data_IF_911487404044
#
_entry.id   IF_911487404044
#
_cell.length_a   1.000
_cell.length_b   1.000
_cell.length_c   1.000
_cell.angle_alpha   90.00
_cell.angle_beta   90.00
_cell.angle_gamma   90.00
#
_symmetry.space_group_name_H-M   'P 1'
#
loop_
_entity.id
_entity.type
_entity.pdbx_description
1 polymer ?
#
# COMPACT_ATOMS: atom_id res chain seq x y z
N UNK A 1 16.77 -76.32 42.88
CA UNK A 1 17.37 -75.45 41.75
C UNK A 1 16.37 -74.78 41.30
N UNK A 2 16.72 -73.66 40.74
CA UNK A 2 16.01 -72.63 40.16
C UNK A 2 15.62 -72.85 38.62
N UNK A 3 15.05 -71.57 38.35
CA UNK A 3 14.82 -71.40 37.22
C UNK A 3 13.40 -71.94 35.72
N UNK A 4 12.89 -71.15 35.29
CA UNK A 4 12.03 -69.65 35.47
C UNK A 4 11.30 -69.87 34.49
N UNK A 5 10.07 -69.19 34.80
CA UNK A 5 8.72 -68.84 34.19
C UNK A 5 9.17 -68.42 32.74
N UNK A 6 8.79 -68.67 31.70
CA UNK A 6 9.02 -68.01 30.46
C UNK A 6 7.25 -67.58 30.08
N UNK A 7 7.40 -66.15 30.23
CA UNK A 7 6.06 -65.41 29.43
C UNK A 7 6.34 -64.69 28.04
N UNK A 8 5.40 -66.15 26.90
CA UNK A 8 5.56 -65.71 25.81
C UNK A 8 4.17 -65.81 25.19
N UNK A 9 3.12 -66.39 25.80
CA UNK A 9 2.00 -65.76 25.46
C UNK A 9 1.54 -64.59 25.10
N UNK A 10 1.34 -63.93 23.81
CA UNK A 10 0.79 -62.75 22.79
C UNK A 10 1.83 -61.86 22.27
N UNK A 11 2.19 -62.23 21.16
CA UNK A 11 2.00 -61.54 19.39
C UNK A 11 2.24 -62.06 18.56
N UNK A 12 0.95 -62.59 18.21
CA UNK A 12 0.25 -62.79 16.99
C UNK A 12 -0.82 -61.96 16.70
N UNK A 13 -0.02 -60.78 16.00
CA UNK A 13 -0.98 -60.01 14.89
C UNK A 13 -0.18 -58.79 14.46
N UNK A 14 0.32 -58.80 12.65
CA UNK A 14 0.20 -57.63 12.19
C UNK A 14 1.47 -57.77 11.87
N UNK A 15 2.12 -58.83 10.92
CA UNK A 15 3.03 -58.45 9.83
C UNK A 15 2.25 -57.74 8.75
N UNK A 16 2.36 -56.33 9.13
CA UNK A 16 2.10 -55.06 7.67
C UNK A 16 3.12 -55.64 6.85
N UNK A 17 3.15 -55.86 5.29
CA UNK A 17 4.32 -56.18 4.95
C UNK A 17 4.55 -54.29 4.47
N UNK A 18 5.52 -53.84 5.16
CA UNK A 18 6.08 -52.22 4.43
C UNK A 18 6.81 -52.75 3.39
N UNK A 19 5.80 -52.71 1.87
CA UNK A 19 6.62 -52.71 0.96
C UNK A 19 7.37 -51.75 0.06
N UNK A 20 8.62 -51.73 0.22
CA UNK A 20 9.47 -50.44 0.29
C UNK A 20 9.11 -49.94 -1.55
N UNK A 21 8.61 -48.16 -0.67
CA UNK A 21 8.33 -47.53 -1.88
C UNK A 21 10.15 -47.84 -2.98
N UNK A 22 9.95 -48.44 -4.15
CA UNK A 22 11.41 -48.09 -4.41
C UNK A 22 11.76 -46.67 -5.12
N UNK A 23 13.00 -46.21 -5.34
CA UNK A 23 13.41 -45.13 -5.68
C UNK A 23 12.49 -44.30 -7.14
N UNK A 24 11.67 -44.83 -8.16
CA UNK A 24 11.14 -44.48 -9.02
C UNK A 24 9.53 -43.86 -8.39
N UNK A 25 9.70 -44.42 -7.30
CA UNK A 25 8.19 -43.78 -6.97
C UNK A 25 8.54 -42.54 -5.82
N UNK A 26 9.28 -42.71 -5.56
CA UNK A 26 9.50 -41.23 -4.58
C UNK A 26 9.90 -40.59 -5.61
N UNK A 27 10.34 -40.44 -6.46
CA UNK A 27 10.88 -39.61 -7.45
C UNK A 27 9.71 -38.61 -8.64
N UNK A 28 8.35 -39.80 -8.15
CA UNK A 28 7.41 -39.47 -8.88
C UNK A 28 6.34 -38.78 -7.55
N UNK A 29 6.60 -39.12 -6.74
CA UNK A 29 5.77 -38.35 -5.54
C UNK A 29 6.69 -37.02 -5.05
N UNK A 30 7.92 -37.38 -5.87
CA UNK A 30 9.17 -35.63 -5.38
C UNK A 30 8.82 -34.75 -6.67
N UNK A 31 8.08 -35.26 -7.54
CA UNK A 31 7.75 -34.60 -8.54
C UNK A 31 6.13 -33.95 -8.82
N UNK A 32 5.43 -34.74 -8.50
CA UNK A 32 3.84 -34.19 -8.23
C UNK A 32 4.04 -32.95 -6.78
N UNK A 33 4.75 -32.99 -6.10
CA UNK A 33 4.96 -31.72 -5.09
C UNK A 33 5.51 -30.48 -5.58
N UNK A 34 6.43 -30.73 -6.43
CA UNK A 34 7.23 -29.38 -7.42
C UNK A 34 5.91 -28.40 -8.12
N UNK A 35 6.09 -27.37 -7.17
CA UNK A 35 4.95 -26.34 -7.82
C UNK A 35 5.72 -26.36 -9.27
N UNK A 36 5.10 -26.43 -10.22
CA UNK A 36 5.52 -26.03 -11.88
C UNK A 36 6.44 -25.28 -11.78
N UNK A 37 7.36 -24.82 -12.63
CA UNK A 37 8.46 -24.29 -12.38
C UNK A 37 7.98 -22.92 -13.09
N UNK A 38 6.72 -22.60 -14.08
CA UNK A 38 6.71 -21.43 -14.19
C UNK A 38 5.72 -20.54 -13.37
N UNK A 39 5.29 -21.23 -12.12
CA UNK A 39 4.29 -20.17 -11.52
C UNK A 39 4.91 -18.87 -11.08
N UNK A 40 4.42 -17.39 -11.16
CA UNK A 40 5.15 -16.49 -10.51
C UNK A 40 5.54 -16.62 -8.94
N UNK A 41 6.26 -16.42 -8.87
CA UNK A 41 7.00 -16.06 -7.12
C UNK A 41 6.49 -15.32 -6.11
N UNK A 42 5.95 -16.11 -5.73
CA UNK A 42 4.92 -14.97 -4.97
C UNK A 42 5.36 -14.74 -3.56
N UNK A 43 6.78 -14.88 -3.76
CA UNK A 43 7.55 -14.70 -2.18
C UNK A 43 8.79 -13.50 -3.00
N UNK A 44 8.82 -13.23 -4.00
CA UNK A 44 9.38 -11.91 -4.28
C UNK A 44 9.14 -10.36 -4.41
N UNK A 45 9.51 -10.31 -3.41
CA UNK A 45 9.53 -8.55 -3.45
C UNK A 45 9.18 -7.69 -4.46
N UNK A 46 10.04 -8.16 -5.18
CA UNK A 46 9.94 -6.98 -6.61
C UNK A 46 8.64 -7.19 -7.14
N UNK A 47 7.83 -7.94 -7.33
CA UNK A 47 6.41 -8.23 -7.65
C UNK A 47 5.46 -7.22 -6.47
N UNK A 48 5.73 -7.42 -5.10
CA UNK A 48 5.04 -6.28 -4.09
C UNK A 48 5.42 -5.21 -4.30
N UNK A 49 6.19 -4.57 -5.01
CA UNK A 49 6.83 -3.39 -5.28
C UNK A 49 6.18 -2.85 -6.63
N UNK A 50 6.23 -3.31 -7.48
CA UNK A 50 5.42 -3.35 -8.49
C UNK A 50 3.84 -2.74 -8.24
N UNK A 51 3.40 -3.58 -7.35
CA UNK A 51 1.94 -3.54 -7.26
C UNK A 51 1.93 -2.58 -6.73
N UNK A 52 2.52 -2.37 -5.63
CA UNK A 52 2.85 -1.17 -4.18
C UNK A 52 2.43 0.32 -5.51
N UNK A 53 3.25 0.37 -6.53
CA UNK A 53 3.98 1.29 -7.32
C UNK A 53 2.28 1.55 -8.18
N UNK A 54 2.15 0.59 -9.03
CA UNK A 54 0.92 0.46 -9.49
C UNK A 54 -0.46 0.80 -8.85
N UNK A 55 -0.68 0.74 -7.70
CA UNK A 55 -2.10 0.65 -6.72
C UNK A 55 -1.62 2.41 -6.72
N UNK A 56 -0.44 2.45 -6.13
CA UNK A 56 -0.75 3.99 -5.47
C UNK A 56 -0.43 5.05 -6.84
N UNK A 57 0.01 4.72 -7.97
CA UNK A 57 -0.09 5.88 -8.98
C UNK A 57 -1.77 5.24 -9.50
N UNK A 58 -2.28 4.46 -9.43
CA UNK A 58 -3.39 4.34 -10.15
C UNK A 58 -4.50 4.93 -9.30
N UNK A 59 -4.31 4.16 -7.73
CA UNK A 59 -5.47 4.91 -6.79
C UNK A 59 -5.11 6.65 -6.63
N UNK A 60 -4.27 7.30 -6.62
CA UNK A 60 -3.79 8.43 -6.75
C UNK A 60 -4.57 9.22 -8.10
N UNK A 61 -4.50 8.67 -9.24
CA UNK A 61 -4.98 8.98 -10.34
C UNK A 61 -6.20 9.22 -10.58
N UNK A 62 -6.72 7.89 -10.23
CA UNK A 62 -8.42 7.85 -10.49
C UNK A 62 -8.92 8.55 -9.06
N UNK A 63 -8.46 8.74 -7.99
CA UNK A 63 -9.02 9.29 -6.71
C UNK A 63 -8.72 10.91 -7.31
N UNK A 64 -7.90 11.39 -7.51
CA UNK A 64 -7.58 12.87 -7.39
C UNK A 64 -8.17 13.77 -8.84
N UNK A 65 -8.26 12.85 -9.70
CA UNK A 65 -8.44 13.15 -10.89
C UNK A 65 -9.66 13.30 -11.64
N UNK A 66 -10.30 11.72 -11.33
CA UNK A 66 -11.23 11.52 -11.97
C UNK A 66 -12.74 10.74 -11.47
N UNK A 67 -12.49 9.89 -9.99
CA UNK A 67 -13.65 9.59 -8.94
C UNK A 67 -14.29 10.78 -7.99
N UNK A 68 -12.95 11.74 -7.76
CA UNK A 68 -13.38 13.06 -6.81
C UNK A 68 -14.21 14.47 -8.00
N UNK A 69 -13.30 14.28 -8.77
CA UNK A 69 -13.71 15.11 -10.26
C UNK A 69 -15.76 14.88 -10.43
N UNK A 70 -16.00 13.73 -10.45
CA UNK A 70 -16.95 13.30 -10.79
C UNK A 70 -18.16 13.15 -9.51
N UNK A 71 -17.73 12.85 -8.56
CA UNK A 71 -18.06 12.80 -7.14
C UNK A 71 -18.72 14.58 -7.25
N UNK A 72 -17.48 15.46 -7.13
CA UNK A 72 -18.02 16.85 -6.88
C UNK A 72 -18.95 17.46 -8.07
N UNK A 73 -19.13 16.55 -9.55
CA UNK A 73 -20.32 17.42 -10.18
C UNK A 73 -21.55 16.82 -10.35
N UNK A 74 -21.62 15.63 -9.96
CA UNK A 74 -23.03 14.69 -9.97
C UNK A 74 -23.79 14.68 -8.79
N UNK A 75 -22.70 15.09 -7.45
CA UNK A 75 -23.35 14.58 -5.86
C UNK A 75 -23.89 15.76 -5.23
N UNK A 76 -25.29 16.35 -4.94
CA UNK A 76 -25.36 17.26 -4.11
C UNK A 76 -24.30 17.51 -2.95
N UNK A 77 -23.52 19.03 -2.59
CA UNK A 77 -22.69 19.43 -1.62
C UNK A 77 -22.63 18.63 -0.84
N UNK A 78 -23.56 18.18 0.27
CA UNK A 78 -23.89 17.49 1.33
C UNK A 78 -23.70 16.03 1.35
N UNK A 79 -23.96 15.14 0.10
CA UNK A 79 -23.49 13.69 -0.39
C UNK A 79 -22.42 13.68 -0.42
N UNK A 80 -21.81 14.57 -1.60
CA UNK A 80 -20.29 14.89 -1.76
C UNK A 80 -19.56 14.93 -0.12
N UNK A 81 -19.59 15.22 0.38
CA UNK A 81 -18.87 15.82 1.49
C UNK A 81 -18.96 14.61 2.34
N UNK A 82 -20.19 14.00 2.19
CA UNK A 82 -20.55 12.58 3.20
C UNK A 82 -19.77 11.22 2.26
N UNK A 83 -19.29 11.55 1.24
CA UNK A 83 -18.89 10.49 0.46
C UNK A 83 -17.08 10.76 0.74
N UNK A 84 -16.51 12.16 0.98
CA UNK A 84 -15.55 12.52 1.31
C UNK A 84 -14.35 12.20 2.33
N UNK A 85 -15.54 12.50 3.57
CA UNK A 85 -15.24 11.99 4.60
C UNK A 85 -15.54 10.58 4.96
N UNK A 86 -15.74 9.63 4.19
CA UNK A 86 -15.63 8.35 4.30
C UNK A 86 -14.94 7.72 3.27
N UNK A 87 -14.35 8.67 2.47
CA UNK A 87 -13.12 7.76 1.07
C UNK A 87 -11.99 8.42 1.67
N UNK A 88 -11.74 9.72 1.83
CA UNK A 88 -10.13 10.10 2.17
C UNK A 88 -9.37 9.41 3.43
N UNK A 89 -9.99 9.51 4.67
CA UNK A 89 -9.08 8.44 5.01
C UNK A 89 -8.67 7.38 5.05
N UNK A 90 -9.15 6.45 4.28
CA UNK A 90 -8.90 4.79 3.64
C UNK A 90 -7.96 5.31 2.49
N UNK A 91 -7.84 6.41 1.59
CA UNK A 91 -7.16 7.17 0.65
C UNK A 91 -5.91 7.18 0.87
N UNK A 92 -5.90 7.67 2.24
CA UNK A 92 -4.61 8.46 2.57
C UNK A 92 -3.93 7.36 3.36
N UNK A 93 -4.40 6.54 4.26
CA UNK A 93 -3.83 5.15 4.90
C UNK A 93 -3.44 4.02 3.89
N UNK A 94 -4.02 4.21 2.48
CA UNK A 94 -3.38 3.33 1.89
C UNK A 94 -2.24 3.59 1.00
N UNK A 95 -2.43 5.32 0.40
CA UNK A 95 -0.93 5.74 0.39
C UNK A 95 0.00 6.00 0.93
N UNK A 96 0.01 6.16 2.94
CA UNK A 96 1.24 5.95 3.15
C UNK A 96 1.53 4.08 3.55
N UNK A 97 0.65 3.33 3.61
CA UNK A 97 1.18 2.10 3.58
C UNK A 97 1.77 1.76 2.30
N UNK A 98 1.49 2.13 1.37
CA UNK A 98 2.35 1.82 -0.48
C UNK A 98 3.38 2.42 -0.05
N UNK A 99 3.11 3.95 0.25
CA UNK A 99 4.73 4.77 -0.13
C UNK A 99 5.68 3.98 0.75
N UNK A 100 5.46 3.09 2.41
CA UNK A 100 6.21 2.54 3.40
C UNK A 100 6.68 1.54 1.91
N UNK A 101 5.84 0.75 1.85
CA UNK A 101 6.00 -0.34 0.95
C UNK A 101 7.02 -0.12 -0.38
N UNK A 102 6.63 0.48 -0.92
CA UNK A 102 7.68 0.94 -1.80
C UNK A 102 9.37 1.66 -1.26
N UNK A 103 9.23 2.13 -0.57
CA UNK A 103 10.66 1.69 0.56
C UNK A 103 11.31 0.59 0.87
N UNK A 104 10.61 0.16 1.25
CA UNK A 104 11.26 -1.19 1.45
C UNK A 104 11.46 -2.29 1.18
N UNK A 105 10.44 -2.54 -0.24
CA UNK A 105 10.89 -2.99 -1.61
C UNK A 105 11.82 -2.77 -2.22
N UNK A 106 12.04 -1.32 -2.27
CA UNK A 106 13.09 -1.29 -3.51
C UNK A 106 14.19 -2.32 -3.69
N UNK A 107 13.94 -2.56 -5.69
CA UNK A 107 14.53 -3.36 -6.00
C UNK A 107 16.04 -3.65 -6.65
N UNK A 108 16.46 -1.98 -6.03
CA UNK A 108 17.83 -1.87 -6.51
C UNK A 108 18.18 -1.68 -8.15
N UNK A 109 19.61 -1.36 -8.08
CA UNK A 109 19.84 -0.88 -10.11
C UNK A 109 20.25 -2.49 -10.57
N UNK A 110 20.06 -2.71 -11.78
CA UNK A 110 20.53 -4.07 -12.30
C UNK A 110 22.03 -3.56 -12.73
N UNK A 111 22.64 -4.63 -12.48
CA UNK A 111 24.25 -4.35 -12.94
C UNK A 111 24.34 -5.22 -13.95
N UNK A 112 24.04 -6.53 -14.21
CA UNK A 112 24.49 -7.26 -15.24
C UNK A 112 23.39 -8.43 -14.89
N UNK A 113 22.97 -8.96 -16.33
CA UNK A 113 22.52 -10.19 -16.56
C UNK A 113 22.41 -11.11 -17.55
N UNK A 114 22.60 -12.36 -17.07
CA UNK A 114 22.81 -13.71 -18.01
C UNK A 114 20.81 -14.18 -18.08
N UNK A 115 20.45 -14.56 -19.02
CA UNK A 115 19.20 -14.50 -19.50
C UNK A 115 18.03 -13.83 -18.48
N UNK A 116 17.30 -14.48 -18.00
CA UNK A 116 16.26 -14.28 -17.15
C UNK A 116 16.92 -13.36 -15.46
N UNK A 117 18.04 -13.82 -15.06
CA UNK A 117 18.98 -13.58 -13.89
C UNK A 117 19.70 -12.37 -14.08
N UNK A 118 19.47 -11.71 -12.98
CA UNK A 118 19.67 -9.87 -13.12
C UNK A 118 20.47 -9.89 -11.36
N UNK A 119 21.91 -9.70 -11.53
CA UNK A 119 22.54 -8.94 -10.18
C UNK A 119 21.92 -7.82 -9.92
N UNK A 120 21.98 -7.75 -9.03
CA UNK A 120 21.40 -6.39 -8.37
C UNK A 120 22.44 -5.99 -7.38
N UNK A 121 22.94 -4.62 -7.31
CA UNK A 121 23.21 -3.81 -6.19
C UNK A 121 22.30 -2.70 -5.76
N UNK A 122 22.42 -2.26 -4.67
CA UNK A 122 21.72 -1.11 -3.59
C UNK A 122 20.64 -1.99 -3.31
N UNK A 123 20.35 -2.79 -3.01
CA UNK A 123 18.93 -3.73 -3.00
C UNK A 123 18.33 -3.29 -1.81
N UNK A 124 16.84 -3.06 -1.62
CA UNK A 124 16.65 -2.69 0.04
C UNK A 124 16.79 -1.47 0.75
N UNK A 125 16.32 -0.79 1.75
CA UNK A 125 16.15 0.15 2.73
C UNK A 125 17.91 0.84 2.60
N UNK A 126 19.41 -0.26 2.74
CA UNK A 126 20.18 0.30 2.68
C UNK A 126 20.70 0.64 1.25
N UNK A 127 20.37 0.59 -0.07
CA UNK A 127 20.39 0.87 -1.23
C UNK A 127 19.88 2.33 -1.60
N UNK A 128 18.47 2.30 -1.14
CA UNK A 128 17.71 3.49 -1.27
C UNK A 128 18.41 5.08 -0.43
N UNK A 129 19.52 4.77 0.09
CA UNK A 129 20.34 5.45 0.91
C UNK A 129 21.55 5.89 0.45
N UNK A 130 21.90 4.89 -0.94
CA UNK A 130 23.05 5.25 -1.64
C UNK A 130 23.17 6.33 -2.36
N UNK A 131 24.58 7.07 -2.36
CA UNK A 131 24.35 8.26 -2.73
C UNK A 131 23.82 8.83 -4.16
N UNK A 132 23.89 7.48 -4.98
CA UNK A 132 22.95 7.70 -6.99
C UNK A 132 21.69 7.48 -6.54
N UNK A 133 21.58 7.19 -5.23
CA UNK A 133 20.18 6.74 -4.97
C UNK A 133 18.99 8.18 -5.09
N UNK A 134 19.93 9.00 -3.68
CA UNK A 134 19.62 10.29 -3.08
C UNK A 134 18.39 10.86 -3.87
N UNK A 135 18.77 11.27 -5.08
CA UNK A 135 17.18 12.39 -6.03
C UNK A 135 16.67 11.54 -6.94
N UNK A 136 16.85 10.25 -7.26
CA UNK A 136 16.26 9.92 -8.44
C UNK A 136 15.46 8.97 -7.65
N UNK A 137 15.65 8.70 -6.30
CA UNK A 137 15.11 6.85 -5.75
C UNK A 137 14.89 7.92 -4.59
N UNK A 138 15.44 8.05 -3.34
CA UNK A 138 14.94 8.29 -1.83
C UNK A 138 14.50 9.46 -1.96
N UNK A 139 14.71 10.68 -2.43
CA UNK A 139 13.68 11.91 -2.40
C UNK A 139 11.95 11.26 -2.98
N UNK A 140 12.16 11.42 -4.00
CA UNK A 140 10.79 11.09 -4.49
C UNK A 140 9.53 10.03 -3.39
N UNK A 141 10.56 8.87 -3.06
CA UNK A 141 9.96 7.54 -2.21
C UNK A 141 9.65 8.47 -0.50
N UNK A 142 10.53 9.13 -0.51
CA UNK A 142 10.94 9.74 0.97
C UNK A 142 9.20 10.51 0.79
N UNK A 143 9.38 11.78 0.16
CA UNK A 143 7.97 12.33 -0.11
C UNK A 143 6.63 12.03 -0.06
N UNK A 144 6.66 10.43 -1.19
CA UNK A 144 5.05 10.08 -1.18
C UNK A 144 5.02 9.56 0.44
N UNK A 145 5.66 8.97 1.43
CA UNK A 145 5.51 8.64 2.36
C UNK A 145 5.05 9.49 3.04
N UNK A 146 5.99 10.61 3.35
CA UNK A 146 5.90 12.13 4.48
C UNK A 146 4.39 12.45 3.84
N UNK A 147 4.28 13.08 2.86
CA UNK A 147 3.49 13.77 2.61
C UNK A 147 1.94 13.13 2.44
N UNK A 148 1.87 11.57 2.06
CA UNK A 148 0.82 10.64 2.59
C UNK A 148 0.45 10.80 4.11
N UNK A 149 1.48 10.55 4.73
CA UNK A 149 1.23 9.99 6.35
C UNK A 149 1.06 11.42 6.80
N UNK A 150 1.43 12.58 6.78
CA UNK A 150 0.39 14.40 7.36
C UNK A 150 -0.42 14.37 6.73
N UNK A 151 -1.10 14.12 5.45
CA UNK A 151 -2.83 13.71 5.15
C UNK A 151 -3.32 13.11 5.89
N UNK A 152 -2.95 11.81 5.82
CA UNK A 152 -3.39 10.45 6.87
C UNK A 152 -3.72 11.08 8.04
N UNK A 153 -2.75 11.34 8.96
CA UNK A 153 -2.84 11.83 10.17
C UNK A 153 -3.18 13.01 10.79
N UNK A 154 -2.37 14.27 9.76
CA UNK A 154 -2.17 15.51 10.47
C UNK A 154 -3.64 16.52 10.10
N UNK A 155 -3.22 16.10 8.46
CA UNK A 155 -4.61 17.62 7.17
C UNK A 155 -5.73 17.20 7.30
N UNK A 156 -6.00 15.84 7.20
CA UNK A 156 -6.96 15.22 7.35
C UNK A 156 -8.00 15.12 8.38
N UNK A 157 -7.79 14.75 9.23
CA UNK A 157 -8.29 15.06 11.11
C UNK A 157 -8.83 16.64 11.09
N UNK A 158 -7.96 17.31 10.83
CA UNK A 158 -7.71 18.62 10.68
C UNK A 158 -8.95 19.20 10.21
N UNK A 159 -8.86 18.93 9.12
CA UNK A 159 -9.66 19.13 7.96
C UNK A 159 -11.69 18.86 8.38
N UNK A 160 -11.68 17.44 8.84
CA UNK A 160 -12.58 16.98 8.87
C UNK A 160 -13.28 17.84 10.39
N UNK A 161 -12.65 17.90 11.36
CA UNK A 161 -13.06 18.60 12.35
C UNK A 161 -13.52 20.26 11.98
N UNK A 162 -12.51 21.00 11.24
CA UNK A 162 -13.50 22.41 10.51
C UNK A 162 -14.34 21.76 9.73
N UNK A 163 -14.28 20.93 9.04
CA UNK A 163 -16.16 20.20 8.51
C UNK A 163 -17.01 20.43 9.69
N UNK A 164 -16.98 19.86 10.54
CA UNK A 164 -18.09 19.63 11.57
C UNK A 164 -18.02 20.91 12.52
N UNK A 165 -17.07 22.06 12.86
CA UNK A 165 -17.28 22.84 13.34
C UNK A 165 -18.48 24.21 12.28
N UNK A 166 -17.63 23.73 10.72
CA UNK A 166 -18.66 24.64 10.25
C UNK A 166 -20.12 24.51 10.16
N UNK A 167 -20.14 22.99 9.76
CA UNK A 167 -21.97 22.47 10.46
C UNK A 167 -22.52 22.56 11.59
N UNK A 168 -21.91 22.81 12.87
CA UNK A 168 -22.52 23.30 13.84
C UNK A 168 -22.62 24.78 13.76
N UNK A 169 -21.62 25.73 13.28
CA UNK A 169 -22.32 26.98 12.92
C UNK A 169 -23.16 27.16 11.76
N UNK A 170 -23.47 26.58 11.16
CA UNK A 170 -24.49 26.35 10.17
C UNK A 170 -26.06 26.19 10.85
N UNK A 171 -25.90 25.65 11.91
CA UNK A 171 -27.14 25.66 12.54
C UNK A 171 -27.50 26.78 13.91
N UNK A 172 -26.17 27.79 13.94
CA UNK A 172 -26.61 28.90 15.21
C UNK A 172 -26.71 29.74 13.93
N UNK A 173 -26.20 29.94 13.01
CA UNK A 173 -26.63 30.83 12.09
C UNK A 173 -27.91 31.09 11.36
N UNK A 174 -28.55 29.50 11.02
CA UNK A 174 -29.70 29.62 10.36
C UNK A 174 -29.28 29.48 8.74
N UNK A 175 -28.19 29.32 8.10
CA UNK A 175 -27.96 29.15 7.20
C UNK A 175 -26.42 28.63 6.41
N UNK A 176 -26.44 28.20 5.68
CA UNK A 176 -25.50 26.82 5.05
C UNK A 176 -24.01 28.04 4.99
N UNK A 177 -23.00 27.48 4.98
CA UNK A 177 -22.02 27.73 4.62
C UNK A 177 -21.16 28.19 2.94
N UNK A 178 -22.14 27.59 2.07
CA UNK A 178 -21.72 28.05 1.04
C UNK A 178 -22.81 28.53 0.17
N UNK A 179 -23.70 29.20 1.10
CA UNK A 179 -24.73 29.86 0.55
C UNK A 179 -24.17 31.42 0.04
N UNK A 180 -24.80 32.04 -0.40
CA UNK A 180 -24.32 33.63 -0.90
C UNK A 180 -23.92 34.55 0.63
N UNK A 181 -22.96 35.29 0.52
CA UNK A 181 -23.00 36.22 1.47
C UNK A 181 -23.93 37.28 2.27
N UNK A 182 -24.13 37.67 3.19
CA UNK A 182 -22.69 37.83 4.16
C UNK A 182 -23.11 36.57 4.91
N UNK A 183 -21.94 36.09 5.43
CA UNK A 183 -21.72 35.00 6.87
C UNK A 183 -21.54 35.61 7.84
N UNK A 184 -21.57 35.36 8.77
CA UNK A 184 -21.10 35.13 10.28
C UNK A 184 -19.54 35.60 9.85
N UNK A 185 -19.17 36.37 11.19
CA UNK A 185 -17.50 36.14 10.94
C UNK A 185 -16.66 35.23 11.49
N UNK A 186 -17.58 34.34 12.43
CA UNK A 186 -17.11 33.07 13.03
C UNK A 186 -17.37 31.93 11.48
N UNK A 187 -18.29 32.19 10.62
CA UNK A 187 -18.28 30.95 9.84
C UNK A 187 -17.28 31.90 8.39
N UNK A 188 -16.94 33.05 8.19
CA UNK A 188 -16.05 33.19 7.30
C UNK A 188 -14.73 33.05 7.83
N UNK A 189 -14.35 32.79 9.16
CA UNK A 189 -13.00 32.35 9.90
C UNK A 189 -12.77 30.62 9.37
N UNK A 190 -13.99 30.12 9.56
CA UNK A 190 -13.97 28.44 9.83
C UNK A 190 -13.96 28.20 7.70
N UNK A 191 -14.46 28.69 7.05
CA UNK A 191 -14.46 29.02 5.45
C UNK A 191 -12.98 29.24 4.79
N UNK A 192 -12.01 30.27 5.58
CA UNK A 192 -11.08 30.09 5.12
C UNK A 192 -10.08 29.16 5.80
N UNK A 193 -10.33 28.84 7.18
CA UNK A 193 -9.61 27.79 7.55
C UNK A 193 -9.53 26.08 6.89
N UNK A 194 -10.86 26.06 6.25
CA UNK A 194 -11.35 24.60 5.65
C UNK A 194 -10.25 24.54 4.12
N UNK A 195 -10.71 26.52 3.32
CA UNK A 195 -9.90 26.32 2.25
C UNK A 195 -8.50 26.27 2.07
N UNK A 196 -7.70 26.88 3.53
CA UNK A 196 -6.16 26.29 3.38
C UNK A 196 -5.86 24.91 4.01
N UNK A 197 -6.87 24.33 4.95
CA UNK A 197 -6.17 23.21 4.94
C UNK A 197 -6.28 21.73 3.53
N UNK A 198 -7.99 22.44 3.14
CA UNK A 198 -7.97 21.29 1.52
C UNK A 198 -7.29 22.29 0.91
N UNK A 199 -6.44 23.10 0.76
CA UNK A 199 -5.72 23.54 -0.07
C UNK A 199 -4.19 22.96 0.07
N UNK A 200 -3.41 23.09 0.91
CA UNK A 200 -2.65 22.21 1.74
C UNK A 200 -2.04 21.02 1.13
N UNK A 201 -3.81 20.15 1.32
CA UNK A 201 -3.75 18.76 1.80
C UNK A 201 -3.37 18.06 0.23
N UNK A 202 -4.33 18.96 -0.73
CA UNK A 202 -4.22 18.91 -2.51
C UNK A 202 -2.87 19.22 -3.11
N UNK A 203 -2.27 20.34 -2.67
CA UNK A 203 -0.94 20.45 -2.83
C UNK A 203 0.39 19.39 -2.58
N UNK A 204 0.13 19.21 -1.51
CA UNK A 204 0.73 17.59 -0.98
C UNK A 204 0.82 16.31 -1.86
N UNK A 205 -0.35 16.66 -1.81
CA UNK A 205 -0.63 15.29 -2.71
C UNK A 205 -0.45 15.14 -4.05
N UNK A 206 -0.58 16.31 -4.78
CA UNK A 206 0.08 16.55 -6.32
C UNK A 206 1.55 16.33 -6.21
N UNK A 207 2.27 16.72 -5.30
CA UNK A 207 3.55 16.64 -5.60
C UNK A 207 3.74 15.20 -5.31
N UNK A 208 3.39 14.42 -4.16
CA UNK A 208 3.63 13.06 -4.18
C UNK A 208 2.65 11.99 -5.21
N UNK A 209 2.05 12.46 -5.89
CA UNK A 209 1.68 12.18 -7.81
C UNK A 209 2.85 12.35 -8.34
N UNK A 210 3.28 13.67 -8.34
CA UNK A 210 4.74 14.06 -9.43
C UNK A 210 5.63 13.12 -8.79
N UNK A 211 6.00 12.42 -7.63
CA UNK A 211 7.13 12.39 -7.65
C UNK A 211 6.83 10.78 -7.75
N UNK A 212 5.51 9.59 -7.60
CA UNK A 212 4.95 8.66 -8.36
C UNK A 212 5.73 8.94 -9.67
N UNK A 213 4.94 9.69 -10.63
CA UNK A 213 5.27 9.60 -11.93
C UNK A 213 6.85 9.81 -12.05
N UNK A 214 7.15 10.69 -11.58
CA UNK A 214 9.00 10.36 -11.65
C UNK A 214 9.69 9.23 -11.32
N UNK A 215 9.34 8.32 -10.22
CA UNK A 215 9.82 7.13 -9.53
C UNK A 215 9.30 6.11 -11.08
N UNK A 216 8.28 6.45 -11.60
CA UNK A 216 7.88 5.56 -12.55
C UNK A 216 9.21 5.53 -13.85
N UNK A 217 9.39 6.45 -14.00
CA UNK A 217 10.67 6.23 -14.74
C UNK A 217 12.05 5.71 -14.69
N UNK A 218 12.12 5.95 -13.54
CA UNK A 218 12.99 5.73 -12.70
C UNK A 218 13.27 3.63 -12.38
N UNK A 219 12.20 3.56 -12.34
CA UNK A 219 11.41 2.18 -11.76
C UNK A 219 11.34 1.36 -13.52
N UNK A 220 11.09 1.68 -14.57
CA UNK A 220 11.08 1.85 -16.02
C UNK A 220 12.93 1.84 -16.32
N UNK A 221 14.06 2.06 -15.94
CA UNK A 221 14.71 1.56 -16.35
C UNK A 221 15.39 0.57 -15.79
N UNK A 222 14.87 -0.18 -14.36
CA UNK A 222 14.91 -0.73 -13.44
C UNK A 222 14.29 -2.46 -13.45
N UNK A 223 13.79 -2.48 -14.63
CA UNK A 223 12.63 -3.51 -14.25
C UNK A 223 13.15 -4.36 -15.57
#
# INVERSE_FOLDING_TARGET
>A
MTSSFNTSSLEQSGVIHEAPFNKPQLSILANLIRLPANMPSVTDYKAYHILSYGSFLGATLFQSFIGGVVAFKVLPRPQFSTLQKATFPIFFALQSVLGLALMVTYPGEKLLGVGNQYVRENVGFSGLLADSNRWPVFVPLATIFVTSVLNSLIIGPATTKTMKERHHQETRDGKKYSDAGPHSKAMEQLNKTFGMLHGVSTIINLTAFGCAIWYGFVLGERL
#
